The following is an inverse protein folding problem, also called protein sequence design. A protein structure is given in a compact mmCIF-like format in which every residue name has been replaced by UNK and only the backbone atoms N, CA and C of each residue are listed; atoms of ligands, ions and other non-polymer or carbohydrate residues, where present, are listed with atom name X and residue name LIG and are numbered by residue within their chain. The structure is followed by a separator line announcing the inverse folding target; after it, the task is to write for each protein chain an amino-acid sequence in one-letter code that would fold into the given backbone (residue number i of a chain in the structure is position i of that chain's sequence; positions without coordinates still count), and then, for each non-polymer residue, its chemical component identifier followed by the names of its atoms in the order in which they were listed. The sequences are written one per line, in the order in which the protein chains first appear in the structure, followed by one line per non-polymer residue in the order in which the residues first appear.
data_IF_863472126201
#
_entry.id   IF_863472126201
#
_cell.length_a   1.000
_cell.length_b   1.000
_cell.length_c   1.000
_cell.angle_alpha   90.00
_cell.angle_beta   90.00
_cell.angle_gamma   90.00
#
_symmetry.space_group_name_H-M   'P 1'
#
loop_
_entity.id
_entity.type
_entity.pdbx_description
1 polymer ?
#
# COMPACT_ATOMS: atom_id res chain seq x y z
N UNK A 1 -9.28 29.94 2.07
CA UNK A 1 -9.99 28.52 1.26
C UNK A 1 -10.03 27.47 1.94
N UNK A 2 -11.60 26.77 2.13
CA UNK A 2 -11.65 26.28 2.99
C UNK A 2 -12.32 25.21 2.32
N UNK A 3 -12.47 25.03 0.52
CA UNK A 3 -13.35 23.95 -0.07
C UNK A 3 -12.56 22.71 -0.64
N UNK A 4 -11.39 22.80 0.19
CA UNK A 4 -10.04 21.44 -0.36
C UNK A 4 -10.65 20.61 0.91
N UNK A 5 -10.69 21.23 2.03
CA UNK A 5 -10.86 19.59 3.28
C UNK A 5 -12.01 18.93 3.35
N UNK A 6 -13.49 19.87 2.93
CA UNK A 6 -14.25 18.73 2.62
C UNK A 6 -14.89 18.48 1.82
N UNK A 7 -13.81 18.48 0.81
CA UNK A 7 -14.01 17.54 -0.46
C UNK A 7 -13.00 16.48 -0.15
N UNK A 8 -12.03 16.31 0.19
CA UNK A 8 -10.90 15.14 0.71
C UNK A 8 -11.72 14.64 1.76
N UNK A 9 -12.40 15.08 2.96
CA UNK A 9 -12.99 14.49 3.56
C UNK A 9 -14.38 13.66 3.30
N UNK A 10 -15.03 13.94 2.63
CA UNK A 10 -16.39 13.08 1.70
C UNK A 10 -15.75 11.80 0.97
N UNK A 11 -14.22 12.08 -0.04
CA UNK A 11 -13.97 11.22 -0.45
C UNK A 11 -13.49 9.99 0.10
N UNK A 12 -12.83 10.50 1.47
CA UNK A 12 -12.21 9.47 2.64
C UNK A 12 -13.66 8.94 2.78
N UNK A 13 -14.83 9.52 3.09
CA UNK A 13 -15.99 8.74 4.00
C UNK A 13 -16.40 7.60 3.09
N UNK A 14 -16.55 8.07 1.64
CA UNK A 14 -16.86 7.30 0.73
C UNK A 14 -16.11 5.95 0.59
N UNK A 15 -14.70 5.93 0.21
CA UNK A 15 -14.03 4.91 0.54
C UNK A 15 -14.33 4.25 1.53
N UNK A 16 -13.94 4.90 2.74
CA UNK A 16 -14.55 3.56 4.11
C UNK A 16 -16.00 3.09 3.68
N UNK A 17 -16.92 3.59 3.29
CA UNK A 17 -18.09 2.54 3.26
C UNK A 17 -18.50 2.05 2.42
N UNK A 18 -17.41 2.13 1.27
CA UNK A 18 -17.21 0.81 0.04
C UNK A 18 -16.49 0.12 0.61
N UNK A 19 -15.21 0.00 1.35
CA UNK A 19 -14.42 -0.86 1.82
C UNK A 19 -15.37 -1.69 2.89
N UNK A 20 -16.09 -1.37 4.25
CA UNK A 20 -16.42 -1.41 4.87
C UNK A 20 -17.87 -2.58 4.63
N UNK A 21 -18.77 -2.34 3.45
CA UNK A 21 -19.47 -3.22 3.02
C UNK A 21 -18.76 -4.56 1.89
N UNK A 22 -17.33 -4.51 1.41
CA UNK A 22 -17.20 -5.53 1.30
C UNK A 22 -16.30 -6.57 1.72
N UNK A 23 -15.80 -6.03 3.10
CA UNK A 23 -14.90 -6.92 4.04
C UNK A 23 -15.13 -8.04 4.24
N UNK A 24 -16.41 -8.54 4.36
CA UNK A 24 -16.25 -10.15 4.65
C UNK A 24 -15.97 -11.29 2.83
N UNK A 25 -16.04 -10.35 2.26
CA UNK A 25 -16.30 -11.08 0.56
C UNK A 25 -14.58 -10.67 -0.09
N UNK A 26 -13.74 -9.73 0.23
CA UNK A 26 -13.14 -8.48 -0.33
C UNK A 26 -11.77 -10.06 -0.85
N UNK A 27 -11.38 -10.40 0.41
CA UNK A 27 -10.50 -11.53 -0.03
C UNK A 27 -10.81 -12.57 -1.06
N UNK A 28 -12.11 -12.87 -1.35
CA UNK A 28 -12.88 -14.20 -2.34
C UNK A 28 -12.53 -13.16 -3.93
N UNK A 29 -12.82 -12.29 -3.65
CA UNK A 29 -12.90 -11.49 -5.16
C UNK A 29 -11.24 -11.07 -5.73
N UNK A 30 -10.37 -10.74 -4.14
CA UNK A 30 -9.27 -9.72 -4.87
C UNK A 30 -7.89 -11.42 -4.47
N UNK A 31 -7.88 -11.97 -3.32
CA UNK A 31 -7.23 -12.79 -3.76
C UNK A 31 -5.85 -13.45 -4.79
N UNK A 32 -6.96 -13.61 -6.00
CA UNK A 32 -6.35 -14.59 -6.78
C UNK A 32 -5.52 -13.75 -7.65
N UNK A 33 -6.05 -12.80 -7.68
CA UNK A 33 -5.37 -11.90 -9.38
C UNK A 33 -4.34 -11.25 -9.01
N UNK A 34 -4.14 -11.21 -7.33
CA UNK A 34 -3.29 -9.67 -6.61
C UNK A 34 -2.36 -10.43 -5.90
N UNK A 35 -2.51 -12.03 -5.70
CA UNK A 35 -1.86 -12.54 -4.64
C UNK A 35 -0.13 -12.77 -5.06
N UNK A 36 0.35 -13.17 -6.36
CA UNK A 36 1.54 -13.28 -6.81
C UNK A 36 2.21 -11.58 -6.56
N UNK A 37 1.74 -10.24 -6.99
CA UNK A 37 1.62 -8.93 -6.56
C UNK A 37 2.37 -8.71 -5.17
N UNK A 38 1.42 -9.32 -4.00
CA UNK A 38 1.48 -9.37 -2.93
C UNK A 38 2.81 -9.92 -2.12
N UNK A 39 3.33 -11.41 -3.25
CA UNK A 39 3.92 -12.34 -2.05
C UNK A 39 5.15 -11.58 -3.06
N UNK A 40 5.00 -11.19 -3.95
CA UNK A 40 6.52 -10.28 -4.27
C UNK A 40 6.64 -9.19 -3.81
N UNK A 41 5.48 -7.80 -3.09
CA UNK A 41 6.01 -7.74 -2.47
C UNK A 41 6.30 -7.53 -1.05
N UNK A 42 5.80 -8.14 -0.46
CA UNK A 42 6.13 -9.05 0.85
C UNK A 42 7.53 -9.55 0.78
N UNK A 43 7.87 -10.54 0.00
CA UNK A 43 9.43 -11.03 -0.07
C UNK A 43 10.45 -9.72 0.09
N UNK A 44 10.55 -8.62 -1.04
CA UNK A 44 11.40 -7.36 -1.29
C UNK A 44 11.02 -6.47 -0.17
N UNK A 45 9.92 -6.73 0.92
CA UNK A 45 10.01 -5.69 2.23
C UNK A 45 10.84 -6.31 3.12
N UNK A 46 10.68 -8.08 3.38
CA UNK A 46 11.11 -8.56 4.37
C UNK A 46 12.39 -8.73 4.02
N UNK A 47 12.97 -8.44 2.90
CA UNK A 47 14.66 -8.48 2.13
C UNK A 47 15.37 -7.98 2.62
N UNK A 48 13.94 -6.41 2.52
CA UNK A 48 14.68 -5.23 2.93
C UNK A 48 14.37 -4.83 4.68
N UNK A 49 13.91 -5.55 5.42
CA UNK A 49 13.82 -4.88 6.44
C UNK A 49 15.02 -5.71 7.34
N UNK A 50 15.20 -6.75 6.38
CA UNK A 50 16.39 -7.89 7.33
C UNK A 50 15.74 -8.60 8.89
N UNK A 51 16.53 -9.32 9.27
CA UNK A 51 15.94 -9.99 10.42
C UNK A 51 15.64 -9.01 11.73
N UNK A 52 14.63 -9.31 12.57
CA UNK A 52 13.96 -8.41 13.85
C UNK A 52 13.70 -7.33 13.38
N UNK A 53 13.55 -6.98 11.94
CA UNK A 53 12.97 -5.15 10.95
C UNK A 53 11.80 -5.15 12.10
N UNK A 54 12.04 -3.57 11.70
CA UNK A 54 10.37 -3.15 12.16
C UNK A 54 9.93 -2.60 11.07
N UNK A 55 9.10 -3.48 10.31
CA UNK A 55 7.85 -3.31 9.07
C UNK A 55 6.54 -2.03 9.72
N UNK A 56 6.29 -1.45 8.44
CA UNK A 56 5.17 -0.65 8.59
C UNK A 56 4.49 -1.48 7.21
N UNK A 57 3.01 -1.47 7.56
CA UNK A 57 2.27 -1.69 6.57
C UNK A 57 1.45 -1.26 6.33
N UNK A 58 1.38 -0.19 5.14
CA UNK A 58 0.01 0.83 4.56
C UNK A 58 -1.03 0.62 4.04
N UNK A 59 -2.47 0.77 4.42
CA UNK A 59 -3.25 -0.19 4.03
C UNK A 59 -3.27 -1.68 3.89
N UNK A 60 -3.25 -1.82 5.30
CA UNK A 60 -2.91 -3.31 5.56
C UNK A 60 -4.63 -3.87 5.37
N UNK A 61 -5.91 -3.58 5.16
CA UNK A 61 -7.00 -3.92 4.72
C UNK A 61 -7.32 -5.38 5.36
N UNK A 62 -7.35 -6.21 5.10
CA UNK A 62 -8.34 -7.44 5.88
C UNK A 62 -6.74 -8.45 6.35
N UNK A 63 -5.81 -7.99 5.71
CA UNK A 63 -4.10 -8.14 6.24
C UNK A 63 -3.91 -9.59 5.12
N UNK A 64 -4.17 -9.73 4.39
CA UNK A 64 -3.53 -11.06 3.17
C UNK A 64 -2.15 -10.39 3.35
N UNK A 65 -1.57 -9.70 3.35
CA UNK A 65 -0.23 -9.69 3.03
C UNK A 65 0.83 -10.13 4.27
N UNK A 66 0.07 -9.92 5.69
CA UNK A 66 0.55 -10.43 6.88
C UNK A 66 0.77 -11.64 6.66
N UNK A 67 0.06 -12.85 6.08
CA UNK A 67 0.58 -14.08 6.28
C UNK A 67 1.78 -14.55 5.76
N UNK A 68 2.15 -13.87 4.50
CA UNK A 68 3.37 -14.19 3.47
C UNK A 68 4.32 -12.71 4.41
N UNK A 69 4.55 -12.54 5.57
CA UNK A 69 6.07 -12.08 6.41
C UNK A 69 6.49 -13.03 7.30
N UNK A 70 7.86 -12.81 7.43
CA UNK A 70 7.82 -13.69 8.38
C UNK A 70 7.81 -13.56 9.93
N UNK A 71 8.21 -14.39 10.10
CA UNK A 71 7.72 -14.49 11.67
C UNK A 71 8.82 -13.80 12.84
N UNK A 72 9.71 -13.30 12.40
CA UNK A 72 10.96 -12.83 13.23
C UNK A 72 10.99 -10.94 12.92
N UNK A 73 9.98 -10.56 11.91
CA UNK A 73 9.69 -9.07 11.57
C UNK A 73 8.61 -8.52 12.89
N UNK A 74 8.62 -7.35 12.76
CA UNK A 74 7.84 -6.66 14.25
C UNK A 74 6.96 -5.89 12.97
N UNK A 75 6.13 -6.18 12.90
CA UNK A 75 4.99 -5.89 11.79
C UNK A 75 4.26 -4.77 12.72
N UNK A 76 4.27 -3.40 12.03
CA UNK A 76 2.48 -2.45 12.37
C UNK A 76 1.36 -1.94 11.49
N UNK A 77 0.63 -2.30 10.98
CA UNK A 77 -0.25 -2.47 10.00
C UNK A 77 -1.22 -1.48 10.56
N UNK A 78 -1.10 -0.39 9.51
CA UNK A 78 -2.49 0.91 9.38
C UNK A 78 -3.49 0.82 8.65
N UNK A 79 -4.54 0.99 8.80
CA UNK A 79 -6.00 1.19 7.78
C UNK A 79 -6.68 2.33 8.56
N UNK A 80 -7.18 2.94 7.23
CA UNK A 80 -8.38 3.31 8.06
C UNK A 80 -9.70 3.39 8.07
N UNK A 81 -10.14 2.11 7.87
CA UNK A 81 -11.22 1.16 8.47
C UNK A 81 -10.91 0.23 9.18
N UNK A 82 -11.84 0.34 9.82
CA UNK A 82 -11.98 0.25 11.31
C UNK A 82 -12.88 -1.58 10.87
N UNK A 83 -13.55 -1.72 10.49
CA UNK A 83 -14.18 -3.02 9.60
C UNK A 83 -13.32 -3.96 8.43
N UNK A 84 -12.27 -3.46 8.30
CA UNK A 84 -11.13 -4.06 7.82
C UNK A 84 -10.12 -4.44 8.44
N UNK A 85 -10.20 -3.81 9.73
CA UNK A 85 -8.61 -3.94 10.47
C UNK A 85 -9.33 -5.21 11.27
N UNK A 86 -10.36 -5.22 11.76
CA UNK A 86 -11.79 -6.22 12.26
C UNK A 86 -11.30 -7.67 12.39
N UNK A 87 -11.66 -7.67 11.02
CA UNK A 87 -11.32 -9.09 9.66
C UNK A 87 -9.43 -9.47 9.72
N UNK A 88 -8.27 -8.19 9.89
CA UNK A 88 -6.99 -8.35 10.16
C UNK A 88 -6.80 -9.48 11.15
N UNK A 89 -7.48 -8.33 12.40
CA UNK A 89 -7.37 -8.65 13.87
C UNK A 89 -7.56 -10.60 13.64
N UNK A 90 -8.76 -10.59 13.31
CA UNK A 90 -9.60 -12.02 13.25
C UNK A 90 -8.31 -13.13 12.72
N UNK A 91 -7.79 -12.82 11.35
CA UNK A 91 -7.11 -13.69 10.91
C UNK A 91 -5.54 -13.66 11.60
N UNK A 92 -4.92 -12.10 12.11
CA UNK A 92 -3.83 -12.70 13.00
C UNK A 92 -4.01 -13.38 13.86
N UNK A 93 -4.97 -13.73 14.92
CA UNK A 93 -5.46 -14.66 15.61
C UNK A 93 -5.55 -15.99 15.52
N UNK A 94 -6.41 -16.31 14.45
CA UNK A 94 -6.48 -17.64 14.12
C UNK A 94 -5.57 -18.27 13.34
N UNK A 95 -4.70 -17.35 13.18
CA UNK A 95 -3.55 -17.61 12.07
C UNK A 95 -2.02 -17.75 13.02
N UNK A 96 -2.25 -16.99 14.17
CA UNK A 96 -1.04 -17.36 15.15
C UNK A 96 0.08 -16.40 15.21
N UNK A 97 0.21 -15.34 14.10
CA UNK A 97 0.76 -14.42 13.06
C UNK A 97 1.46 -13.51 14.28
N UNK A 98 2.65 -14.35 15.24
CA UNK A 98 3.30 -13.71 16.32
C UNK A 98 4.09 -12.16 15.65
N UNK A 99 4.66 -11.99 14.34
CA UNK A 99 5.14 -10.74 14.03
C UNK A 99 4.37 -9.73 13.95
N UNK A 100 2.91 -9.84 13.46
CA UNK A 100 2.23 -8.71 13.78
C UNK A 100 2.19 -7.84 15.38
N UNK A 101 2.57 -7.25 15.48
CA UNK A 101 2.61 -6.48 16.94
C UNK A 101 1.29 -5.35 17.24
N UNK A 102 1.02 -4.46 15.44
CA UNK A 102 -0.46 -3.64 16.01
C UNK A 102 -0.88 -3.64 15.14
N UNK A 103 -1.93 -3.47 15.12
CA UNK A 103 -2.95 -3.37 13.74
C UNK A 103 -4.12 -1.68 14.25
N UNK A 104 -3.76 -0.64 13.55
CA UNK A 104 -4.14 0.70 13.95
C UNK A 104 -4.93 1.42 13.04
N UNK A 105 -6.45 1.52 13.75
CA UNK A 105 -7.06 2.67 12.40
C UNK A 105 -6.27 3.98 12.70
N UNK A 106 -5.98 4.36 11.59
CA UNK A 106 -4.86 5.77 11.21
C UNK A 106 -5.38 6.04 10.03
N UNK A 107 -5.04 7.10 9.35
CA UNK A 107 -4.93 8.05 8.10
C UNK A 107 -3.39 7.59 7.89
N UNK A 108 -3.50 7.06 6.77
CA UNK A 108 -1.39 7.00 5.74
C UNK A 108 -1.53 8.57 5.84
N UNK A 109 -1.79 9.53 5.23
CA UNK A 109 -1.59 10.58 5.09
C UNK A 109 -1.32 11.77 6.04
N UNK A 110 -1.41 10.87 7.27
CA UNK A 110 -1.53 11.91 8.74
C UNK A 110 -0.84 10.77 10.26
N UNK A 111 0.12 10.10 9.77
CA UNK A 111 0.41 8.87 10.57
C UNK A 111 0.90 9.53 12.38
N UNK A 112 0.53 8.94 13.53
CA UNK A 112 1.28 9.63 14.49
C UNK A 112 1.78 7.85 15.17
N UNK A 113 3.28 8.47 14.23
CA UNK A 113 4.31 7.69 14.27
C UNK A 113 5.78 8.87 14.50
N UNK A 114 6.68 8.72 15.20
CA UNK A 114 8.36 9.28 15.09
C UNK A 114 8.55 9.07 13.64
N UNK A 115 9.63 10.18 13.01
CA UNK A 115 10.27 9.78 12.03
C UNK A 115 11.44 9.28 11.96
N UNK A 116 10.91 8.17 10.95
CA UNK A 116 12.29 7.38 10.96
C UNK A 116 12.29 5.90 12.03
N UNK A 117 10.94 5.22 12.38
CA UNK A 117 10.44 4.67 13.37
C UNK A 117 10.82 3.15 12.64
N UNK A 118 10.72 2.96 11.35
CA UNK A 118 10.47 1.75 10.65
C UNK A 118 11.72 1.95 10.06
N UNK A 119 12.56 0.13 9.88
CA UNK A 119 12.88 0.28 8.40
C UNK A 119 12.97 -0.06 7.21
N UNK A 120 11.40 -0.31 7.19
CA UNK A 120 11.20 -0.63 5.83
C UNK A 120 9.13 -0.47 5.74
N UNK A 121 8.79 -0.21 4.87
CA UNK A 121 7.08 0.40 4.74
C UNK A 121 6.91 -0.60 3.67
N UNK A 122 5.73 -1.26 3.21
CA UNK A 122 4.87 -1.65 2.38
C UNK A 122 3.38 -1.65 2.55
N UNK A 123 3.79 -0.68 1.07
CA UNK A 123 2.60 -0.10 1.02
C UNK A 123 1.30 -1.13 -0.55
N UNK A 124 1.19 -1.90 -0.38
CA UNK A 124 0.34 -2.81 -1.46
C UNK A 124 -0.68 -2.22 -1.83
N UNK A 125 -0.83 -1.35 -3.17
CA UNK A 125 -1.87 -1.48 -3.86
C UNK A 125 -2.86 -0.60 -3.04
N UNK A 126 -2.45 0.14 -2.60
CA UNK A 126 -3.07 1.49 -1.57
C UNK A 126 -3.04 2.78 -2.38
N UNK A 127 -2.18 2.98 -3.27
CA UNK A 127 -1.96 4.79 -3.97
C UNK A 127 -2.77 4.88 -4.63
N UNK A 128 -3.44 3.66 -5.22
CA UNK A 128 -4.73 4.24 -6.23
C UNK A 128 -5.91 4.41 -5.63
N UNK A 129 -6.00 4.03 -4.06
CA UNK A 129 -7.60 4.21 -3.42
C UNK A 129 -7.51 5.46 -2.84
N UNK A 130 -6.17 6.06 -2.42
CA UNK A 130 -6.11 7.20 -1.48
C UNK A 130 -6.94 8.31 -2.02
N UNK A 131 -7.21 9.33 -1.81
CA UNK A 131 -7.32 10.72 -2.47
C UNK A 131 -6.09 11.55 -2.39
N UNK A 132 -4.77 11.53 -1.92
CA UNK A 132 -4.08 12.31 -2.03
C UNK A 132 -2.83 11.24 -1.95
N UNK A 133 -1.79 10.63 -3.24
CA UNK A 133 -0.88 9.96 -3.23
C UNK A 133 0.03 10.35 -2.21
N UNK A 134 0.62 11.81 -3.13
CA UNK A 134 1.50 12.27 -2.39
C UNK A 134 2.10 12.15 -1.47
N UNK A 135 0.79 12.85 -0.50
CA UNK A 135 0.82 12.91 0.95
C UNK A 135 0.92 11.55 1.78
N UNK A 136 0.42 11.09 1.40
CA UNK A 136 0.63 9.07 2.09
C UNK A 136 2.23 8.85 1.47
N UNK A 137 2.37 9.11 0.46
CA UNK A 137 4.28 8.90 0.26
C UNK A 137 4.77 9.81 0.76
N UNK A 138 5.17 10.71 1.22
CA UNK A 138 5.48 11.62 1.89
C UNK A 138 5.56 11.50 3.16
N UNK A 139 4.29 10.52 4.09
CA UNK A 139 4.40 10.57 5.57
C UNK A 139 4.62 9.14 5.68
N UNK A 140 4.28 8.31 4.57
CA UNK A 140 5.55 6.97 5.04
C UNK A 140 6.54 7.43 4.66
N UNK A 141 7.19 7.88 3.47
CA UNK A 141 8.92 8.22 3.85
C UNK A 141 9.26 8.73 5.24
N UNK A 142 8.40 9.73 5.55
CA UNK A 142 8.82 10.25 7.00
C UNK A 142 9.05 9.29 7.93
N UNK A 143 8.42 8.27 8.52
CA UNK A 143 8.32 7.50 9.56
C UNK A 143 9.75 6.13 8.61
N UNK A 144 9.96 6.25 7.37
CA UNK A 144 11.06 5.37 7.31
C UNK A 144 12.34 6.29 7.80
N UNK A 145 13.47 5.49 8.31
CA UNK A 145 14.25 5.84 8.84
C UNK A 145 15.85 6.10 8.12
N UNK A 146 16.77 6.71 7.94
CA UNK A 146 17.99 7.03 6.86
C UNK A 146 18.59 5.44 6.50
N UNK A 147 18.47 5.28 5.35
CA UNK A 147 19.25 3.86 5.06
C UNK A 147 17.80 2.30 5.25
N UNK A 148 16.75 3.11 5.22
CA UNK A 148 15.47 2.26 5.30
C UNK A 148 15.27 2.13 3.49
N UNK A 149 13.70 1.39 3.64
CA UNK A 149 13.51 0.97 2.09
C UNK A 149 11.70 1.26 1.81
N UNK A 150 11.25 1.88 1.05
CA UNK A 150 9.42 1.59 0.94
C UNK A 150 9.62 1.27 -0.38
N UNK A 151 8.30 -0.06 0.21
CA UNK A 151 8.01 -1.17 -1.12
C UNK A 151 6.49 -0.72 -1.09
N UNK A 152 6.44 -0.72 -2.82
CA UNK A 152 5.14 -0.22 -3.38
C UNK A 152 4.58 -0.91 -4.30
N UNK A 153 3.29 -1.55 -4.26
CA UNK A 153 3.07 -2.15 -5.19
C UNK A 153 1.96 -2.15 -5.67
N UNK A 154 1.55 -1.89 -7.12
CA UNK A 154 0.35 -0.94 -7.01
C UNK A 154 -0.22 -1.50 -8.93
N UNK A 155 -0.78 -1.34 -9.36
CA UNK A 155 -1.48 -1.60 -10.86
C UNK A 155 -1.42 0.45 -11.36
N UNK A 156 -0.41 0.46 -12.49
CA UNK A 156 -0.73 1.85 -13.27
C UNK A 156 -1.04 1.93 -14.81
N UNK A 157 -1.81 2.59 -14.99
CA UNK A 157 -2.90 2.62 -16.27
C UNK A 157 -0.92 2.41 -17.19
N UNK A 158 -1.93 1.69 -18.49
CA UNK A 158 -0.86 2.04 -19.46
C UNK A 158 -0.69 3.10 -20.37
N UNK A 159 0.56 3.80 -20.78
CA UNK A 159 0.25 5.02 -21.50
C UNK A 159 -0.35 4.76 -22.86
N UNK A 160 -0.74 3.68 -23.20
CA UNK A 160 -1.21 3.32 -24.43
C UNK A 160 -1.26 1.92 -24.80
N UNK A 161 -1.71 1.98 -25.96
CA UNK A 161 -2.02 0.69 -26.70
C UNK A 161 -3.10 -0.60 -26.24
N UNK A 162 -3.12 -1.98 -26.58
CA UNK A 162 -4.34 -3.09 -26.68
C UNK A 162 -4.37 -2.56 -24.77
N UNK A 163 -3.32 -2.78 -24.12
CA UNK A 163 -3.73 -3.00 -22.91
C UNK A 163 -4.55 -1.49 -22.14
N UNK A 164 -4.15 -0.47 -22.95
CA UNK A 164 -5.18 0.42 -22.17
C UNK A 164 -6.28 0.64 -22.91
N UNK A 165 -6.90 -0.22 -24.23
CA UNK A 165 -7.85 -0.25 -24.73
C UNK A 165 -8.71 -1.24 -23.64
N UNK A 166 -7.99 -2.33 -22.90
CA UNK A 166 -8.84 -3.62 -21.96
C UNK A 166 -9.16 -2.86 -20.70
N UNK A 167 -8.13 -1.90 -19.93
CA UNK A 167 -7.91 -1.21 -18.96
C UNK A 167 -9.33 -0.36 -18.98
N UNK A 168 -9.45 0.75 -20.10
CA UNK A 168 -10.67 1.64 -19.96
C UNK A 168 -12.14 0.43 -20.28
N UNK A 169 -12.38 -0.70 -20.87
CA UNK A 169 -13.23 -0.99 -20.62
C UNK A 169 -13.61 -1.75 -19.18
N UNK A 170 -12.64 -1.96 -18.54
CA UNK A 170 -13.02 -2.18 -17.59
C UNK A 170 -13.05 -1.13 -16.63
N UNK A 171 -13.25 -0.09 -16.85
CA UNK A 171 -13.33 0.76 -16.12
C UNK A 171 -14.65 1.04 -15.12
N UNK A 172 -15.79 0.95 -15.76
CA UNK A 172 -17.29 0.58 -15.51
C UNK A 172 -16.83 0.17 -13.79
N UNK A 173 -16.80 -1.66 -14.05
CA UNK A 173 -16.91 -2.32 -13.01
C UNK A 173 -15.48 -1.82 -12.27
N UNK A 174 -14.31 -1.37 -12.58
CA UNK A 174 -13.64 -1.01 -11.39
C UNK A 174 -14.31 -0.13 -10.68
N UNK A 175 -14.82 0.75 -11.05
CA UNK A 175 -14.86 2.31 -10.36
C UNK A 175 -16.08 1.50 -9.26
N UNK A 176 -16.88 0.57 -9.44
CA UNK A 176 -17.69 -0.03 -8.90
C UNK A 176 -17.49 -0.51 -7.68
N UNK A 177 -15.80 -1.02 -7.66
CA UNK A 177 -15.57 -1.99 -7.01
C UNK A 177 -14.26 -0.88 -6.05
N UNK A 178 -14.34 0.32 -6.27
CA UNK A 178 -13.70 1.65 -5.30
C UNK A 178 -12.18 1.18 -6.13
N UNK A 179 -11.94 0.43 -7.41
CA UNK A 179 -10.29 0.69 -7.63
C UNK A 179 -9.93 1.96 -9.25
N UNK A 180 -9.04 2.38 -9.40
CA UNK A 180 -8.63 3.37 -10.05
C UNK A 180 -8.10 2.83 -11.23
N UNK A 181 -8.58 2.30 -12.29
CA UNK A 181 -7.62 1.31 -13.29
C UNK A 181 -6.88 2.92 -13.78
N UNK A 182 -6.73 4.06 -14.20
CA UNK A 182 -6.08 4.98 -14.24
C UNK A 182 -5.10 5.61 -13.97
N UNK A 183 -4.91 5.52 -11.95
CA UNK A 183 -3.70 5.76 -11.43
C UNK A 183 -2.46 5.58 -12.21
N UNK A 184 -1.84 7.02 -13.06
CA UNK A 184 -0.73 7.42 -13.39
C UNK A 184 0.90 6.22 -12.62
N UNK A 185 1.75 6.64 -13.14
CA UNK A 185 2.90 6.09 -12.78
C UNK A 185 3.28 7.44 -12.39
N UNK A 186 3.26 8.68 -12.97
CA UNK A 186 3.85 10.12 -12.98
C UNK A 186 3.53 10.22 -11.06
N UNK A 187 2.26 10.32 -10.62
CA UNK A 187 1.85 10.17 -9.32
C UNK A 187 3.12 9.49 -8.26
N UNK A 188 3.43 8.44 -8.37
CA UNK A 188 4.50 8.27 -7.82
C UNK A 188 6.10 8.58 -8.29
N UNK A 189 6.10 8.37 -9.56
CA UNK A 189 7.46 8.87 -10.13
C UNK A 189 7.90 10.14 -9.95
N UNK A 190 6.83 10.95 -10.22
CA UNK A 190 7.76 12.08 -10.37
C UNK A 190 7.52 12.94 -8.59
N UNK A 191 6.61 12.29 -7.45
CA UNK A 191 7.07 12.28 -6.26
C UNK A 191 8.30 11.45 -6.01
N UNK A 192 8.89 10.67 -6.48
CA UNK A 192 10.67 10.24 -6.23
C UNK A 192 11.65 11.20 -6.49
N UNK A 193 11.09 11.57 -7.82
CA UNK A 193 12.04 12.50 -8.56
C UNK A 193 12.01 13.81 -7.42
N UNK A 194 11.28 14.15 -6.47
CA UNK A 194 11.30 15.21 -5.89
C UNK A 194 12.07 15.23 -4.55
N UNK A 195 12.48 13.83 -4.64
CA UNK A 195 12.87 13.60 -2.93
C UNK A 195 14.34 13.46 -3.27
N UNK A 196 14.80 14.69 -2.49
CA UNK A 196 16.59 14.44 -2.63
C UNK A 196 16.97 13.48 -2.07
N UNK A 197 17.06 12.51 -1.20
CA UNK A 197 17.45 11.73 -0.39
C UNK A 197 16.49 9.99 -0.80
N UNK A 198 15.59 10.41 -1.85
CA UNK A 198 15.54 9.24 -2.59
C UNK A 198 15.71 8.21 -4.04
N UNK A 199 15.98 7.39 -4.07
CA UNK A 199 16.35 6.15 -4.92
C UNK A 199 15.50 5.45 -5.30
N UNK A 200 15.44 5.21 -6.66
CA UNK A 200 14.65 4.19 -7.24
C UNK A 200 15.64 2.61 -7.03
N UNK A 201 15.46 1.92 -6.56
CA UNK A 201 16.31 1.18 -6.11
C UNK A 201 15.81 -0.39 -7.65
N UNK A 202 14.48 -0.41 -7.40
CA UNK A 202 13.89 -1.90 -8.38
C UNK A 202 12.70 -0.90 -8.80
N UNK A 203 12.04 -1.68 -10.21
CA UNK A 203 11.13 -1.02 -10.99
C UNK A 203 10.69 -2.61 -12.00
N UNK A 204 10.07 -3.22 -11.43
CA UNK A 204 9.52 -4.58 -12.09
C UNK A 204 7.94 -4.73 -12.33
N UNK A 205 7.80 -4.93 -13.35
CA UNK A 205 6.04 -5.54 -13.89
C UNK A 205 6.20 -7.34 -13.31
N UNK A 206 5.06 -7.14 -13.04
CA UNK A 206 4.43 -8.74 -12.28
C UNK A 206 3.38 -9.42 -13.31
N UNK A 207 3.17 -10.43 -13.07
CA UNK A 207 1.77 -11.04 -13.81
C UNK A 207 0.84 -10.88 -12.91
N UNK A 208 -0.25 -11.01 -13.52
CA UNK A 208 -0.84 -11.52 -14.59
C UNK A 208 -0.49 -10.28 -16.08
N UNK A 209 -0.32 -10.45 -16.87
CA UNK A 209 -0.35 -9.75 -17.99
C UNK A 209 0.53 -8.45 -17.78
N UNK A 210 1.74 -8.70 -17.00
CA UNK A 210 2.62 -7.47 -16.38
C UNK A 210 1.88 -6.02 -15.94
N UNK A 211 0.22 -6.11 -15.41
CA UNK A 211 -0.57 -5.29 -15.02
C UNK A 211 -0.14 -4.79 -13.54
N UNK A 212 0.67 -5.59 -12.72
CA UNK A 212 1.16 -4.58 -12.07
C UNK A 212 2.76 -4.31 -11.56
N UNK A 213 3.09 -2.87 -10.81
CA UNK A 213 4.13 -3.10 -10.77
C UNK A 213 4.93 -2.82 -9.29
N UNK A 214 5.83 -3.50 -9.06
CA UNK A 214 6.42 -3.60 -7.62
C UNK A 214 8.19 -2.46 -7.98
N UNK A 215 7.45 -1.30 -6.88
CA UNK A 215 8.71 -0.19 -6.73
C UNK A 215 9.43 -0.61 -5.78
N UNK A 216 10.46 -0.75 -5.77
CA UNK A 216 11.29 -0.65 -4.15
C UNK A 216 12.33 0.89 -4.23
N UNK A 217 12.23 2.05 -3.22
CA UNK A 217 12.72 2.78 -3.08
C UNK A 217 13.63 2.86 -1.85
N UNK A 218 15.11 3.15 -1.91
CA UNK A 218 15.77 3.70 -0.89
C UNK A 218 15.87 5.10 -0.17
N UNK A 219 16.03 5.25 0.83
CA UNK A 219 16.01 6.23 1.69
C UNK A 219 17.23 6.39 1.78
N UNK A 220 18.56 7.29 1.69
CA UNK A 220 19.74 7.71 1.82
C UNK A 220 19.94 7.50 2.69
N UNK A 221 21.02 7.15 3.59
CA UNK A 221 21.87 7.12 4.37
C UNK A 221 21.98 8.80 5.13
N UNK A 222 21.82 9.13 6.28
CA UNK A 222 22.43 11.16 6.06
C UNK A 222 23.95 10.56 6.27
N UNK A 223 24.56 11.15 5.73
CA UNK A 223 25.94 10.92 5.98
C UNK A 223 26.84 11.75 7.33
#
# INVERSE_FOLDING_TARGET
MPQSSAATARAQTRTEAAYSRWAPFYDLIFDLPFHPGRLAASRAAAAAAGKDGAMLVVGVGTGLELELLPADLRVTGVDISAAMLDVARERVARKGLRQVKSLQVMDAGAMDFADGQFDVALAPYVMSVVPNPARVLSETWRVIRPGGRMVVMNHFAAAGGPRAAIEAAMEKAAWWLGWHPKFPYAAVGDWIAAQPDAELIERRKLPPLRLFTLLVIGKRAQS
#
